data_IF_839037275766
#
_entry.id   IF_839037275766
#
_cell.length_a   1.000
_cell.length_b   1.000
_cell.length_c   1.000
_cell.angle_alpha   90.00
_cell.angle_beta   90.00
_cell.angle_gamma   90.00
#
_symmetry.space_group_name_H-M   'P 1'
#
loop_
_entity.id
_entity.type
_entity.pdbx_description
1 polymer ?
#
# COMPACT_ATOMS: atom_id res chain seq x y z
N UNK A 1 -12.09 -3.51 -2.10
CA UNK A 1 -12.54 -4.56 -2.92
C UNK A 1 -11.08 -5.17 -2.58
N UNK A 2 -9.95 -4.37 -1.52
CA UNK A 2 -8.63 -5.04 -1.22
C UNK A 2 -7.73 -5.04 -2.87
N UNK A 3 -7.87 -4.69 -3.97
CA UNK A 3 -7.20 -4.98 -5.07
C UNK A 3 -5.99 -3.76 -5.13
N UNK A 4 -5.07 -3.48 -6.24
CA UNK A 4 -3.97 -3.04 -5.48
C UNK A 4 -4.00 -2.08 -7.14
N UNK A 5 -3.25 -0.62 -7.07
CA UNK A 5 -3.33 -0.03 -7.92
C UNK A 5 -2.09 1.05 -8.11
N UNK A 6 -1.37 0.89 -9.49
CA UNK A 6 0.20 2.07 -9.38
C UNK A 6 -0.44 3.38 -9.48
N UNK A 7 -0.46 4.42 -8.48
CA UNK A 7 -0.93 5.47 -8.23
C UNK A 7 0.34 6.45 -8.52
N UNK A 8 1.70 5.76 -8.92
CA UNK A 8 2.62 6.70 -8.81
C UNK A 8 3.97 5.84 -9.35
N UNK A 9 4.80 6.23 -10.08
CA UNK A 9 5.97 5.57 -10.64
C UNK A 9 7.22 6.64 -11.01
N UNK A 10 8.46 6.18 -10.92
CA UNK A 10 9.88 6.41 -11.56
C UNK A 10 10.47 5.25 -11.93
N UNK A 11 10.93 5.39 -13.03
CA UNK A 11 11.63 3.82 -13.87
C UNK A 11 12.26 4.49 -14.73
N UNK A 12 13.54 3.35 -15.09
CA UNK A 12 13.99 3.53 -15.80
C UNK A 12 13.45 3.86 -17.42
N UNK A 13 14.00 4.51 -18.11
CA UNK A 13 13.14 4.72 -19.31
C UNK A 13 13.05 3.81 -20.37
N UNK A 14 14.05 2.76 -20.63
CA UNK A 14 13.48 1.47 -21.82
C UNK A 14 12.84 0.51 -21.13
N UNK A 15 12.24 0.52 -19.74
CA UNK A 15 11.30 -0.56 -19.17
C UNK A 15 10.09 0.19 -19.59
N UNK A 16 8.54 -0.69 -19.50
CA UNK A 16 7.18 -0.53 -20.11
C UNK A 16 6.75 -0.06 -18.57
N UNK A 17 5.90 0.97 -18.66
CA UNK A 17 5.39 1.71 -17.37
C UNK A 17 4.22 1.05 -17.04
N UNK A 18 3.92 0.77 -15.66
CA UNK A 18 3.13 -0.11 -14.74
C UNK A 18 2.00 1.22 -14.16
N UNK A 19 2.37 2.07 -13.94
CA UNK A 19 1.27 3.33 -13.87
C UNK A 19 0.45 3.05 -14.41
N UNK A 20 -0.42 3.57 -13.31
CA UNK A 20 -2.21 3.03 -13.64
C UNK A 20 -2.70 1.84 -13.80
N UNK A 21 -1.98 0.64 -13.87
CA UNK A 21 -2.52 -0.60 -14.07
C UNK A 21 -3.00 -1.05 -12.39
N UNK A 22 -4.11 -1.82 -12.42
CA UNK A 22 -4.89 -2.32 -11.51
C UNK A 22 -4.40 -4.05 -11.63
N UNK A 23 -4.18 -4.11 -10.36
CA UNK A 23 -3.73 -5.51 -9.96
C UNK A 23 -4.77 -6.28 -8.71
N UNK A 24 -5.21 -7.92 -9.04
CA UNK A 24 -6.16 -8.13 -8.27
C UNK A 24 -5.62 -8.38 -6.97
N UNK A 25 -6.58 -8.53 -6.01
CA UNK A 25 -6.23 -8.50 -4.17
C UNK A 25 -5.59 -9.90 -4.06
N UNK A 26 -5.50 -10.54 -4.75
CA UNK A 26 -5.19 -12.23 -4.63
C UNK A 26 -3.26 -12.39 -4.67
N UNK A 27 -3.07 -10.96 -5.67
CA UNK A 27 -1.46 -11.33 -5.82
C UNK A 27 -0.84 -10.97 -4.79
N UNK A 28 -1.89 -10.57 -3.69
CA UNK A 28 -0.82 -9.94 -2.42
C UNK A 28 -1.84 -10.67 -1.35
N UNK A 29 -1.35 -11.72 -0.74
CA UNK A 29 -2.76 -12.49 -0.01
C UNK A 29 -2.35 -12.24 1.71
N UNK A 30 -4.35 -11.58 1.77
CA UNK A 30 -4.17 -11.07 3.30
C UNK A 30 -2.87 -11.13 4.72
N UNK A 31 -2.68 -12.67 4.56
CA UNK A 31 -1.81 -13.40 5.75
C UNK A 31 -0.14 -12.51 5.40
N UNK A 32 0.23 -12.45 3.80
CA UNK A 32 1.41 -11.07 3.72
C UNK A 32 1.18 -9.84 3.94
N UNK A 33 -0.48 -9.29 3.83
CA UNK A 33 -0.50 -7.97 4.20
C UNK A 33 -0.18 -7.77 5.47
N UNK A 34 -1.15 -8.81 6.22
CA UNK A 34 -0.48 -8.70 7.89
C UNK A 34 0.47 -8.92 8.28
N UNK A 35 1.79 -10.08 7.40
CA UNK A 35 3.42 -9.67 7.64
C UNK A 35 3.47 -7.86 7.45
N UNK A 36 3.12 -7.38 7.08
CA UNK A 36 3.65 -6.38 6.21
C UNK A 36 3.68 -5.06 7.21
N UNK A 37 2.73 -5.52 7.94
CA UNK A 37 2.57 -4.27 9.15
C UNK A 37 3.23 -5.04 10.53
N UNK A 38 3.77 -6.24 10.75
CA UNK A 38 4.80 -6.88 11.40
C UNK A 38 6.61 -6.34 10.94
N UNK A 39 6.55 -6.71 9.45
CA UNK A 39 7.86 -5.92 9.52
C UNK A 39 7.44 -5.39 7.71
N UNK A 40 7.87 -4.26 7.81
CA UNK A 40 7.83 -2.85 7.35
C UNK A 40 8.73 -3.05 6.23
N UNK A 41 9.36 -3.73 6.08
CA UNK A 41 10.64 -3.37 5.07
C UNK A 41 10.90 -5.17 4.58
N UNK A 42 11.19 -5.41 3.53
CA UNK A 42 10.98 -7.03 2.39
C UNK A 42 11.96 -6.88 1.69
N UNK A 43 13.08 -7.57 1.35
CA UNK A 43 13.73 -7.68 0.50
C UNK A 43 13.98 -9.09 -0.57
N UNK A 44 14.28 -9.28 -1.48
CA UNK A 44 14.49 -10.59 -2.60
C UNK A 44 15.65 -9.84 -3.60
N UNK A 45 17.19 -10.60 -2.91
CA UNK A 45 18.03 -9.81 -3.44
C UNK A 45 18.08 -10.71 -5.44
N UNK A 46 17.63 -12.03 -5.33
CA UNK A 46 17.45 -12.58 -6.17
C UNK A 46 15.99 -13.67 -6.41
N UNK A 47 15.60 -13.50 -6.79
CA UNK A 47 14.22 -14.97 -7.35
C UNK A 47 14.97 -16.22 -6.92
N UNK A 48 15.62 -16.21 -8.35
CA UNK A 48 16.14 -17.31 -8.81
C UNK A 48 17.32 -17.96 -7.57
N UNK A 49 17.71 -17.62 -6.82
CA UNK A 49 18.76 -18.53 -5.85
C UNK A 49 17.78 -19.01 -5.29
N UNK A 50 18.60 -20.51 -4.67
CA UNK A 50 18.03 -21.39 -4.04
C UNK A 50 17.99 -21.25 -2.89
N UNK A 51 17.34 -21.61 -2.36
CA UNK A 51 16.64 -21.43 -0.66
C UNK A 51 17.60 -22.13 -0.08
N UNK A 52 18.55 -21.72 1.36
CA UNK A 52 18.99 -22.54 2.34
C UNK A 52 18.26 -22.76 3.11
N UNK A 53 17.98 -24.02 3.41
CA UNK A 53 17.31 -25.17 4.29
C UNK A 53 17.76 -24.40 6.21
N UNK A 54 17.09 -24.07 6.85
CA UNK A 54 17.30 -23.97 7.98
C UNK A 54 17.75 -25.41 9.04
N UNK A 55 18.84 -25.53 9.54
CA UNK A 55 18.98 -26.54 10.19
C UNK A 55 18.06 -26.26 12.11
N UNK A 56 17.58 -27.26 12.28
CA UNK A 56 16.62 -26.60 13.76
C UNK A 56 16.99 -28.06 14.53
N UNK A 57 17.64 -28.23 16.00
CA UNK A 57 17.42 -29.18 16.58
C UNK A 57 16.01 -29.65 16.94
N UNK A 58 15.58 -31.01 16.84
CA UNK A 58 14.79 -32.18 16.38
C UNK A 58 14.30 -32.22 18.29
N UNK A 59 14.80 -31.73 18.76
CA UNK A 59 14.00 -31.56 20.52
C UNK A 59 12.91 -30.33 20.14
N UNK A 60 13.12 -28.89 18.98
CA UNK A 60 12.26 -28.07 18.99
C UNK A 60 10.82 -28.49 18.76
N UNK A 61 9.41 -28.50 19.21
CA UNK A 61 8.71 -28.62 18.96
C UNK A 61 7.60 -28.46 17.88
N UNK A 62 8.32 -27.51 17.48
CA UNK A 62 8.13 -26.42 16.11
C UNK A 62 8.86 -26.13 15.61
N UNK A 63 8.69 -26.22 14.00
CA UNK A 63 9.50 -25.09 12.96
C UNK A 63 10.00 -23.64 13.81
N UNK A 64 11.16 -23.23 13.94
CA UNK A 64 11.20 -21.68 14.01
C UNK A 64 10.76 -20.82 13.16
N UNK A 65 10.00 -19.95 13.75
CA UNK A 65 8.99 -18.64 13.09
C UNK A 65 10.07 -17.81 12.17
N UNK A 66 10.07 -17.68 10.72
CA UNK A 66 10.93 -16.77 10.01
C UNK A 66 10.13 -15.87 10.17
N UNK A 67 9.18 -15.61 10.37
CA UNK A 67 8.42 -14.48 10.12
C UNK A 67 8.92 -12.70 9.92
N UNK A 68 10.20 -12.82 10.94
CA UNK A 68 10.67 -11.59 11.30
C UNK A 68 12.10 -11.52 10.36
N UNK A 69 12.69 -12.37 9.65
CA UNK A 69 13.76 -12.58 9.55
C UNK A 69 13.83 -11.83 8.41
N UNK A 70 15.09 -10.54 8.13
CA UNK A 70 14.99 -9.95 6.84
C UNK A 70 15.57 -10.97 5.60
N UNK A 71 16.04 -12.23 5.93
CA UNK A 71 16.60 -13.28 4.72
C UNK A 71 15.58 -13.88 4.52
N UNK A 72 14.10 -14.32 4.99
CA UNK A 72 13.40 -14.87 4.37
C UNK A 72 13.11 -15.44 3.28
N UNK A 73 13.61 -16.57 2.56
CA UNK A 73 13.10 -16.82 1.49
C UNK A 73 11.81 -16.51 0.84
N UNK A 74 11.36 -16.23 -0.27
CA UNK A 74 10.17 -15.93 -1.10
C UNK A 74 9.05 -16.93 -1.11
N UNK A 75 7.74 -17.12 -1.28
CA UNK A 75 7.20 -18.35 -1.45
C UNK A 75 7.69 -18.74 -2.82
N UNK A 76 7.37 -19.66 -3.94
CA UNK A 76 7.20 -20.37 -4.47
C UNK A 76 6.14 -19.36 -5.64
N UNK A 77 4.88 -19.81 -5.46
CA UNK A 77 4.39 -18.46 -5.75
C UNK A 77 4.37 -17.10 -6.02
N UNK A 78 5.22 -16.48 -5.67
CA UNK A 78 5.80 -14.88 -5.08
C UNK A 78 7.11 -15.18 -6.38
N UNK A 79 7.92 -15.91 -6.00
CA UNK A 79 9.30 -15.95 -6.76
C UNK A 79 8.40 -15.96 -8.66
N UNK A 80 7.45 -17.33 -8.94
CA UNK A 80 6.99 -17.08 -10.36
C UNK A 80 6.29 -15.74 -10.32
N UNK A 81 6.08 -14.95 -9.78
CA UNK A 81 5.14 -14.33 -9.84
C UNK A 81 6.29 -13.27 -10.17
N UNK A 82 7.24 -12.71 -9.47
CA UNK A 82 8.63 -11.79 -10.02
C UNK A 82 9.08 -12.48 -11.51
N UNK A 83 9.58 -13.68 -11.54
CA UNK A 83 9.72 -13.89 -12.92
C UNK A 83 8.80 -13.39 -14.02
N UNK A 84 7.74 -13.88 -14.21
CA UNK A 84 6.43 -13.29 -15.16
C UNK A 84 6.38 -11.86 -14.62
N UNK A 85 6.62 -11.21 -14.56
CA UNK A 85 7.03 -9.60 -14.02
C UNK A 85 8.31 -9.07 -14.41
N UNK A 86 9.34 -9.66 -14.81
CA UNK A 86 10.49 -10.07 -15.51
C UNK A 86 11.53 -8.74 -14.35
N UNK A 87 10.77 -9.01 -13.18
CA UNK A 87 11.39 -8.74 -11.49
C UNK A 87 12.23 -9.28 -10.89
N UNK A 88 13.49 -9.49 -10.97
CA UNK A 88 14.95 -10.14 -10.87
C UNK A 88 15.08 -10.07 -9.22
N UNK A 89 14.81 -8.62 -8.85
CA UNK A 89 15.20 -8.31 -7.39
C UNK A 89 14.18 -7.47 -7.37
N UNK A 90 13.71 -7.40 -5.73
CA UNK A 90 12.50 -6.34 -5.21
C UNK A 90 12.70 -6.25 -3.47
N UNK A 91 12.60 -4.43 -3.67
CA UNK A 91 12.59 -4.24 -2.32
C UNK A 91 11.35 -3.27 -1.83
N UNK A 92 10.55 -3.99 -1.25
CA UNK A 92 9.05 -3.61 -0.55
C UNK A 92 9.09 -3.04 0.56
N UNK A 93 8.25 -1.96 0.75
CA UNK A 93 8.12 -1.19 2.10
C UNK A 93 6.69 -1.04 2.42
N UNK A 94 6.47 -0.97 3.67
CA UNK A 94 4.74 -1.16 3.73
C UNK A 94 4.83 0.65 4.14
N UNK A 95 3.26 1.20 3.60
CA UNK A 95 2.76 2.38 3.81
C UNK A 95 1.87 1.96 4.78
N UNK A 96 2.33 2.51 6.27
CA UNK A 96 0.79 2.20 6.70
C UNK A 96 0.14 4.00 7.47
N UNK A 97 -1.55 3.66 7.33
CA UNK A 97 -1.98 4.98 7.99
C UNK A 97 -2.56 4.88 8.88
N UNK A 98 -2.90 5.73 9.51
CA UNK A 98 -3.69 5.58 11.39
C UNK A 98 -5.15 4.96 10.88
N UNK A 99 -5.84 4.39 11.27
CA UNK A 99 -6.95 3.47 11.74
C UNK A 99 -8.17 4.50 12.23
N UNK A 100 -8.74 4.99 11.74
CA UNK A 100 -9.71 5.81 12.25
C UNK A 100 -11.08 5.35 13.07
N UNK A 101 -11.54 3.98 11.69
CA UNK A 101 -12.73 2.94 12.77
C UNK A 101 -12.62 2.53 13.82
N UNK A 102 -11.38 1.46 13.98
CA UNK A 102 -11.06 0.45 14.46
C UNK A 102 -9.93 0.63 15.49
N UNK A 103 -9.18 1.81 15.68
CA UNK A 103 -7.89 2.45 16.20
C UNK A 103 -7.19 1.14 15.80
N UNK A 104 -6.22 2.18 15.81
CA UNK A 104 -4.60 1.37 15.45
C UNK A 104 -4.28 1.96 13.86
N UNK A 105 -3.18 1.11 13.45
CA UNK A 105 -2.75 1.06 12.11
C UNK A 105 -2.95 0.17 11.15
N UNK A 106 -3.73 0.76 10.07
CA UNK A 106 -3.83 -0.04 9.15
C UNK A 106 -2.52 0.11 7.53
N UNK A 107 -2.80 -0.98 6.52
CA UNK A 107 -1.58 -1.12 5.54
C UNK A 107 -2.42 0.05 4.36
N UNK A 108 -1.85 1.08 3.95
CA UNK A 108 -2.54 2.02 3.19
C UNK A 108 -2.13 1.08 1.92
N UNK A 109 -1.11 1.03 1.75
CA UNK A 109 -0.29 0.80 0.27
C UNK A 109 1.15 0.24 0.39
N UNK A 110 2.19 -0.06 -0.55
CA UNK A 110 3.21 -0.45 -0.26
C UNK A 110 4.34 0.83 -1.48
N UNK A 111 5.40 0.90 -1.01
CA UNK A 111 6.20 1.55 -1.95
C UNK A 111 7.20 -0.04 -2.64
N UNK A 112 7.01 -0.34 -3.68
CA UNK A 112 7.69 -1.64 -4.39
C UNK A 112 8.82 -0.76 -5.31
N UNK A 113 9.85 -1.44 -5.17
CA UNK A 113 11.09 -0.62 -6.02
C UNK A 113 11.78 -2.60 -6.69
N UNK A 114 11.50 -2.61 -8.18
CA UNK A 114 11.81 -3.71 -8.59
C UNK A 114 13.31 -3.46 -9.48
N UNK A 115 14.44 -4.55 -10.12
CA UNK A 115 15.04 -4.22 -10.48
C UNK A 115 15.59 -5.64 -11.73
N UNK A 116 16.12 -5.40 -13.10
CA UNK A 116 16.35 -6.39 -13.74
C UNK A 116 17.14 -7.09 -13.52
N UNK A 117 18.48 -6.99 -12.28
CA UNK A 117 19.48 -7.96 -12.14
C UNK A 117 19.23 -8.18 -10.80
N UNK A 118 19.77 -9.13 -10.13
CA UNK A 118 20.66 -8.89 -8.84
C UNK A 118 20.74 -7.94 -8.09
N UNK A 119 20.06 -7.52 -6.59
CA UNK A 119 20.31 -6.88 -5.93
C UNK A 119 20.41 -6.51 -4.17
N UNK A 120 21.45 -6.27 -3.81
CA UNK A 120 21.36 -6.15 -2.21
C UNK A 120 21.75 -4.86 -2.23
N UNK A 121 20.64 -4.47 -0.80
CA UNK A 121 20.48 -3.05 -0.43
C UNK A 121 21.27 -3.34 1.08
N UNK A 122 22.15 -2.45 1.49
CA UNK A 122 22.60 -2.91 2.87
C UNK A 122 21.54 -2.48 4.32
N UNK A 123 21.92 -3.27 5.15
CA UNK A 123 20.50 -2.61 6.01
C UNK A 123 20.37 -1.16 6.48
N UNK A 124 21.83 -0.31 6.62
CA UNK A 124 21.09 0.79 7.06
C UNK A 124 20.74 1.77 6.04
N UNK A 125 20.54 2.14 4.96
CA UNK A 125 19.82 1.88 3.95
C UNK A 125 18.60 1.57 3.85
N UNK A 126 17.83 0.14 4.41
CA UNK A 126 16.92 -0.32 4.31
C UNK A 126 16.34 0.55 5.32
N UNK A 127 16.84 0.69 6.65
CA UNK A 127 16.42 1.37 7.79
C UNK A 127 16.36 2.73 7.82
N UNK A 128 17.28 3.45 6.40
CA UNK A 128 16.62 4.64 6.58
C UNK A 128 15.17 4.88 5.30
N UNK A 129 15.57 4.25 4.70
CA UNK A 129 13.64 4.11 3.86
C UNK A 129 12.66 3.29 4.46
N UNK A 130 12.81 2.80 5.41
CA UNK A 130 11.89 2.30 6.54
C UNK A 130 10.95 3.93 7.14
N UNK A 131 12.42 4.44 7.64
CA UNK A 131 12.05 6.00 7.83
C UNK A 131 11.38 6.76 7.40
N UNK A 132 11.96 7.15 6.00
CA UNK A 132 11.29 7.60 5.30
C UNK A 132 10.24 7.01 4.76
N UNK A 133 9.91 6.20 4.91
CA UNK A 133 8.25 5.76 4.64
C UNK A 133 7.48 5.70 5.70
N UNK A 134 7.74 5.71 6.83
CA UNK A 134 6.71 6.15 7.91
C UNK A 134 6.48 7.45 7.75
N UNK A 135 7.66 8.86 7.78
CA UNK A 135 7.18 10.02 7.59
C UNK A 135 6.30 10.37 6.72
N UNK A 136 6.53 9.28 5.13
CA UNK A 136 5.33 9.58 4.20
C UNK A 136 4.08 9.05 4.79
N UNK A 137 3.88 8.21 5.38
CA UNK A 137 2.92 7.55 6.27
C UNK A 137 2.20 8.58 6.67
N UNK A 138 2.62 9.61 7.96
CA UNK A 138 2.24 10.59 8.52
C UNK A 138 1.69 11.72 7.69
N UNK A 139 2.29 12.37 6.54
CA UNK A 139 2.11 12.98 5.51
C UNK A 139 0.89 12.35 5.05
N UNK A 140 0.84 11.38 4.79
CA UNK A 140 -0.39 11.02 3.84
C UNK A 140 -1.71 10.86 4.79
N UNK A 141 -1.39 11.13 6.23
CA UNK A 141 -2.68 10.77 7.36
C UNK A 141 -3.12 12.56 7.35
N UNK A 142 -2.49 13.09 7.22
CA UNK A 142 -2.65 14.40 7.36
C UNK A 142 -3.41 14.90 5.80
N UNK A 143 -3.18 14.59 4.54
CA UNK A 143 -3.71 14.65 3.76
C UNK A 143 -5.39 13.92 3.39
N UNK A 144 -5.28 12.36 4.03
CA UNK A 144 -6.56 12.29 4.00
C UNK A 144 -7.34 12.68 4.77
N UNK A 145 -7.02 13.15 5.89
CA UNK A 145 -7.90 13.50 7.03
C UNK A 145 -8.52 14.96 6.61
N UNK A 146 -7.43 16.00 5.80
CA UNK A 146 -7.80 17.42 5.18
C UNK A 146 -8.80 16.92 4.11
N UNK A 147 -8.56 15.93 2.86
CA UNK A 147 -9.57 15.65 1.99
C UNK A 147 -10.90 15.06 2.96
N UNK A 148 -11.13 15.06 3.73
CA UNK A 148 -11.93 14.05 4.35
C UNK A 148 -13.01 15.27 5.05
N UNK A 149 -12.10 16.18 6.07
CA UNK A 149 -13.27 17.66 6.09
C UNK A 149 -13.48 18.20 5.28
N UNK A 150 -12.49 18.48 4.13
CA UNK A 150 -12.96 19.05 2.88
C UNK A 150 -14.83 18.41 2.70
N UNK A 151 -14.59 17.31 2.05
CA UNK A 151 -15.58 16.46 1.59
C UNK A 151 -16.91 16.68 3.02
N UNK A 152 -16.57 16.72 4.36
CA UNK A 152 -17.71 16.98 4.91
C UNK A 152 -18.13 18.38 5.18
N UNK A 153 -17.36 19.39 5.14
CA UNK A 153 -17.74 20.55 4.81
C UNK A 153 -18.80 20.86 3.76
N UNK A 154 -17.99 20.08 2.55
CA UNK A 154 -18.88 19.95 1.26
C UNK A 154 -20.08 19.88 1.51
N UNK A 155 -20.23 18.22 1.81
CA UNK A 155 -21.92 18.00 1.97
C UNK A 155 -22.77 18.83 2.99
N UNK A 156 -21.98 19.35 4.14
CA UNK A 156 -22.72 20.22 4.97
C UNK A 156 -23.15 21.59 4.21
N UNK A 157 -22.73 22.13 3.16
CA UNK A 157 -22.68 23.18 2.55
C UNK A 157 -23.59 22.82 1.10
N UNK A 158 -23.79 21.94 0.67
CA UNK A 158 -24.57 21.47 -0.17
C UNK A 158 -26.05 21.15 0.00
N UNK A 159 -26.18 20.36 2.08
CA UNK A 159 -27.14 20.31 2.65
C UNK A 159 -27.61 21.34 3.07
N UNK A 160 -27.22 22.47 3.09
CA UNK A 160 -28.15 23.91 3.90
C UNK A 160 -28.60 24.60 2.47
N UNK A 161 -28.31 24.60 0.91
CA UNK A 161 -28.58 24.68 -0.04
C UNK A 161 -29.39 23.91 -0.46
N UNK A 162 -29.70 22.33 -0.26
CA UNK A 162 -30.90 21.57 -0.29
C UNK A 162 -31.95 22.23 0.27
N UNK A 163 -31.76 22.65 1.33
CA UNK A 163 -32.67 22.70 2.90
C UNK A 163 -33.33 24.12 2.18
N UNK A 164 -32.67 25.19 1.82
CA UNK A 164 -33.28 26.74 1.23
C UNK A 164 -34.02 26.48 0.17
N UNK A 165 -33.56 25.57 -0.74
CA UNK A 165 -34.21 24.85 -1.94
C UNK A 165 -35.82 24.42 -1.72
N UNK A 166 -35.85 23.19 -0.88
CA UNK A 166 -37.18 23.36 -0.40
C UNK A 166 -38.08 23.84 0.50
N UNK A 167 -37.99 24.72 1.30
CA UNK A 167 -38.91 26.10 1.69
C UNK A 167 -39.05 27.19 0.59
N UNK A 168 -38.64 26.62 -0.91
CA UNK A 168 -39.20 27.84 -2.15
C UNK A 168 -40.80 26.99 -1.87
N UNK A 169 -41.57 28.24 -2.26
CA UNK A 169 -43.04 28.09 -2.13
C UNK A 169 -44.08 27.39 -3.55
N UNK A 170 -42.65 27.50 -4.59
CA UNK A 170 -43.07 26.82 -6.12
C UNK A 170 -41.69 25.95 -6.25
N UNK A 171 -41.96 24.97 -7.48
CA UNK A 171 -41.02 24.06 -7.39
C UNK A 171 -40.22 24.88 -8.72
N UNK A 172 -40.36 25.61 -9.30
CA UNK A 172 -40.15 26.23 -10.50
C UNK A 172 -38.99 27.01 -9.63
N UNK A 173 -38.71 27.19 -8.26
CA UNK A 173 -37.87 28.56 -7.52
C UNK A 173 -36.38 27.66 -7.82
N UNK A 174 -36.84 26.31 -7.85
CA UNK A 174 -35.64 25.48 -7.73
C UNK A 174 -34.56 25.72 -9.16
N UNK A 175 -34.84 26.33 -9.48
CA UNK A 175 -34.13 26.45 -11.52
C UNK A 175 -34.26 28.21 -11.69
N UNK A 176 -35.03 28.80 -11.06
CA UNK A 176 -35.27 30.39 -11.22
C UNK A 176 -34.51 31.46 -10.17
N UNK A 177 -34.64 30.88 -9.19
CA UNK A 177 -33.61 31.37 -7.78
C UNK A 177 -32.33 30.86 -7.88
N UNK A 178 -31.15 32.06 -6.96
CA UNK A 178 -30.27 31.58 -6.63
C UNK A 178 -29.83 31.03 -5.33
N UNK A 179 -29.14 29.88 -4.78
CA UNK A 179 -28.73 28.63 -5.57
C UNK A 179 -29.86 28.12 -6.14
N UNK A 180 -28.97 27.44 -7.27
CA UNK A 180 -29.85 26.55 -7.73
C UNK A 180 -29.46 25.16 -8.58
N UNK A 181 -30.21 24.41 -8.90
CA UNK A 181 -29.09 23.42 -9.45
C UNK A 181 -27.75 22.96 -10.19
#
# INVERSE_FOLDING_TARGET
>A
DDHGEVVAEMRRPDLEPYLGLHYPATDIPQASRFLFMKNRVRMICDYRATAVKVRQDKRLGQVLSLSRSTLRAPYGCHAQYMANMGSIASLVMAVTVDNSEVGGRRLWGLVVCHHTTPRFVPYPLRYACEFLTQVFGVQLNKEVELAARLRERHILRSQTVLCDMLLRDAPVGIVTKTPNI
#
